data_IF_772538450190
#
_entry.id   IF_772538450190
#
_cell.length_a   1.000
_cell.length_b   1.000
_cell.length_c   1.000
_cell.angle_alpha   90.00
_cell.angle_beta   90.00
_cell.angle_gamma   90.00
#
_symmetry.space_group_name_H-M   'P 1'
#
loop_
_entity.id
_entity.type
_entity.pdbx_description
1 polymer ?
#
# COMPACT_ATOMS: atom_id res chain seq x y z
N UNK A 1 64.63 -15.14 0.83
CA UNK A 1 64.60 -15.11 2.08
C UNK A 1 63.11 -16.09 1.71
N UNK A 2 62.59 -17.56 2.57
CA UNK A 2 61.70 -18.63 2.75
C UNK A 2 60.19 -18.47 2.13
N UNK A 3 60.22 -18.49 1.02
CA UNK A 3 59.28 -20.58 0.95
C UNK A 3 57.81 -20.43 1.02
N UNK A 4 57.29 -21.08 0.47
CA UNK A 4 55.85 -22.03 0.11
C UNK A 4 55.06 -21.70 0.82
N UNK A 5 53.79 -22.41 0.58
CA UNK A 5 53.00 -22.85 -0.66
C UNK A 5 51.89 -23.52 -0.04
N UNK A 6 50.47 -23.53 -0.75
CA UNK A 6 49.83 -24.15 -0.74
C UNK A 6 48.93 -24.74 0.71
N UNK A 7 47.22 -24.62 0.31
CA UNK A 7 46.66 -25.33 0.78
C UNK A 7 46.22 -26.14 2.11
N UNK A 8 45.25 -25.74 2.66
CA UNK A 8 44.91 -27.03 3.74
C UNK A 8 43.77 -26.90 4.09
N UNK A 9 42.76 -27.64 3.78
CA UNK A 9 41.37 -28.53 4.16
C UNK A 9 41.54 -28.87 6.00
N UNK A 10 40.42 -27.70 6.34
CA UNK A 10 40.32 -28.90 8.00
C UNK A 10 38.69 -29.11 7.75
N UNK A 11 38.75 -30.40 8.32
CA UNK A 11 37.34 -30.86 8.41
C UNK A 11 37.60 -31.26 10.04
N UNK A 12 36.62 -30.14 10.40
CA UNK A 12 36.20 -30.56 12.09
C UNK A 12 35.08 -31.00 12.23
N UNK A 13 35.09 -32.26 12.70
CA UNK A 13 33.79 -33.10 13.10
C UNK A 13 33.36 -32.23 14.75
N UNK A 14 32.18 -31.68 14.56
CA UNK A 14 31.49 -31.52 16.04
C UNK A 14 30.75 -32.24 16.39
N UNK A 15 31.05 -33.56 17.72
CA UNK A 15 30.66 -34.34 18.24
C UNK A 15 29.23 -33.97 19.17
N UNK A 16 28.20 -34.17 18.81
CA UNK A 16 26.48 -34.28 19.23
C UNK A 16 26.74 -34.12 20.91
N UNK A 17 26.69 -33.21 21.88
CA UNK A 17 26.47 -33.02 23.06
C UNK A 17 25.06 -31.86 23.12
N UNK A 18 24.23 -33.01 23.65
CA UNK A 18 22.55 -32.30 23.35
C UNK A 18 22.42 -31.36 25.03
N UNK A 19 22.35 -30.10 24.13
CA UNK A 19 22.43 -29.19 25.30
C UNK A 19 21.25 -28.41 25.44
N UNK A 20 19.99 -28.48 25.88
CA UNK A 20 18.55 -27.72 25.91
C UNK A 20 18.62 -26.71 25.93
N UNK A 21 18.49 -26.00 24.05
CA UNK A 21 18.39 -24.84 23.87
C UNK A 21 17.10 -24.17 24.11
N UNK A 22 17.19 -23.03 25.36
CA UNK A 22 15.87 -22.19 25.57
C UNK A 22 15.44 -21.38 24.23
N UNK A 23 14.52 -21.33 23.81
CA UNK A 23 14.34 -21.05 22.55
C UNK A 23 13.95 -19.65 23.22
N UNK A 24 14.78 -18.77 23.08
CA UNK A 24 14.59 -17.35 23.31
C UNK A 24 13.91 -16.77 21.83
N UNK A 25 13.00 -16.76 21.56
CA UNK A 25 12.02 -16.45 20.31
C UNK A 25 13.15 -15.28 19.67
N UNK A 26 13.47 -15.10 19.11
CA UNK A 26 13.92 -14.25 17.66
C UNK A 26 12.75 -13.83 17.08
N UNK A 27 11.93 -13.10 16.73
CA UNK A 27 11.16 -12.51 15.97
C UNK A 27 11.52 -12.21 14.84
N UNK A 28 11.95 -13.57 13.81
CA UNK A 28 12.28 -13.17 12.41
C UNK A 28 10.46 -12.64 12.18
N UNK A 29 10.94 -11.54 11.44
CA UNK A 29 9.59 -10.96 10.83
C UNK A 29 9.92 -11.75 9.82
N UNK A 30 8.83 -12.62 8.80
CA UNK A 30 9.06 -13.89 8.11
C UNK A 30 7.90 -12.50 7.01
N UNK A 31 8.32 -11.82 6.26
CA UNK A 31 7.37 -11.87 4.85
C UNK A 31 6.26 -12.58 5.20
N UNK A 32 4.85 -12.51 4.76
CA UNK A 32 4.57 -13.54 5.21
C UNK A 32 4.02 -14.87 4.02
N UNK A 33 4.40 -15.49 4.14
CA UNK A 33 4.08 -16.88 3.51
C UNK A 33 2.93 -17.23 2.61
N UNK A 34 1.67 -16.07 2.39
CA UNK A 34 0.26 -16.53 1.88
C UNK A 34 0.65 -15.77 0.54
N UNK A 35 0.15 -17.13 -0.15
CA UNK A 35 0.01 -17.04 -1.97
C UNK A 35 -0.51 -15.92 -2.27
N UNK A 36 -1.16 -15.50 -2.03
CA UNK A 36 -2.45 -14.22 -1.79
C UNK A 36 -2.46 -13.25 -1.00
N UNK A 37 -2.07 -12.07 -0.96
CA UNK A 37 -2.23 -10.68 -0.14
C UNK A 37 -2.79 -9.38 -0.70
N UNK A 38 -3.26 -8.50 0.23
CA UNK A 38 -3.25 -7.39 -0.03
C UNK A 38 -2.24 -6.34 0.18
N UNK A 39 -2.06 -6.03 -1.11
CA UNK A 39 -1.01 -4.88 -0.21
C UNK A 39 -1.49 -3.51 0.59
N UNK A 40 -2.50 -3.01 -0.73
CA UNK A 40 -3.13 -1.96 -0.46
C UNK A 40 -4.95 -1.51 -0.81
N UNK A 41 -5.67 -0.73 -0.51
CA UNK A 41 -6.35 -0.43 -1.22
C UNK A 41 -7.04 1.20 -0.75
N UNK A 42 -7.59 1.38 -1.58
CA UNK A 42 -7.99 2.99 -1.24
C UNK A 42 -9.13 3.56 -2.13
N UNK A 43 -9.82 4.12 -1.42
CA UNK A 43 -10.95 5.14 -1.89
C UNK A 43 -10.49 6.29 -2.90
N UNK A 44 -10.49 6.11 -4.48
CA UNK A 44 -10.24 6.82 -5.68
C UNK A 44 -11.25 7.67 -5.80
N UNK A 45 -11.49 9.15 -5.59
CA UNK A 45 -12.27 10.03 -6.69
C UNK A 45 -11.93 11.06 -7.45
N UNK A 46 -13.08 10.33 -8.63
CA UNK A 46 -12.88 11.16 -10.16
C UNK A 46 -14.04 11.94 -10.24
N UNK A 47 -14.46 12.27 -9.36
CA UNK A 47 -15.34 14.17 -9.44
C UNK A 47 -14.85 15.28 -8.38
N UNK A 48 -14.78 16.26 -8.51
CA UNK A 48 -14.56 17.56 -7.69
C UNK A 48 -15.47 17.33 -5.95
N UNK A 49 -16.66 17.14 -6.67
CA UNK A 49 -18.11 17.07 -5.87
C UNK A 49 -17.68 15.78 -4.80
N UNK A 50 -16.52 14.64 -5.15
CA UNK A 50 -16.81 13.64 -4.36
C UNK A 50 -17.80 12.51 -4.72
N UNK A 51 -18.73 13.08 -5.65
CA UNK A 51 -20.05 11.66 -6.10
C UNK A 51 -19.80 10.19 -6.97
N UNK A 52 -18.26 10.44 -7.75
CA UNK A 52 -17.74 9.51 -8.73
C UNK A 52 -16.36 9.29 -8.19
N UNK A 53 -16.74 7.89 -7.92
CA UNK A 53 -15.10 7.06 -7.54
C UNK A 53 -15.20 5.71 -7.75
N UNK A 54 -14.47 5.52 -7.30
CA UNK A 54 -14.14 3.37 -7.02
C UNK A 54 -13.22 3.05 -6.02
N UNK A 55 -13.11 2.25 -5.26
CA UNK A 55 -12.36 1.43 -4.41
C UNK A 55 -11.32 0.66 -5.67
N UNK A 56 -9.95 1.06 -5.22
CA UNK A 56 -8.76 0.21 -5.74
C UNK A 56 -7.67 0.32 -4.91
N UNK A 57 -6.77 -1.16 -5.26
CA UNK A 57 -5.73 -1.20 -4.75
C UNK A 57 -5.17 -2.35 -5.62
N UNK A 58 -3.63 -2.88 -5.10
CA UNK A 58 -2.47 -3.68 -5.29
C UNK A 58 -2.65 -5.15 -4.68
N UNK A 59 -2.71 -6.42 -5.17
CA UNK A 59 -2.55 -7.62 -4.44
C UNK A 59 -1.02 -7.91 -5.02
N UNK A 60 -0.21 -8.62 -3.82
CA UNK A 60 0.83 -9.15 -4.38
C UNK A 60 0.24 -10.89 -4.33
N UNK A 61 0.86 -11.66 -5.75
CA UNK A 61 0.16 -12.98 -5.96
C UNK A 61 1.37 -13.74 -5.93
N UNK A 62 2.09 -14.87 -5.58
CA UNK A 62 3.03 -15.89 -5.93
C UNK A 62 3.10 -16.10 -7.31
N UNK A 63 4.19 -16.00 -7.98
CA UNK A 63 3.96 -16.76 -9.89
C UNK A 63 3.42 -18.19 -9.48
N UNK A 64 2.42 -18.53 -8.87
CA UNK A 64 2.22 -19.71 -8.80
C UNK A 64 1.61 -20.79 -9.90
N UNK A 65 0.90 -20.27 -11.13
CA UNK A 65 0.24 -20.62 -12.04
C UNK A 65 0.40 -19.77 -13.80
N UNK A 66 0.72 -19.74 -14.58
CA UNK A 66 0.36 -18.92 -16.06
C UNK A 66 -0.95 -18.80 -16.25
N UNK A 67 -1.91 -19.10 -15.87
CA UNK A 67 -3.58 -19.33 -16.26
C UNK A 67 -4.48 -18.95 -14.60
N UNK A 68 -3.63 -18.37 -13.28
CA UNK A 68 -4.03 -18.35 -12.10
C UNK A 68 -5.27 -16.74 -12.06
N UNK A 69 -5.84 -17.05 -11.86
CA UNK A 69 -7.27 -15.58 -11.35
C UNK A 69 -7.15 -15.40 -10.47
N UNK A 70 -7.25 -13.78 -10.26
CA UNK A 70 -6.95 -13.04 -8.97
C UNK A 70 -8.31 -12.14 -9.15
N UNK A 71 -9.04 -11.78 -7.96
CA UNK A 71 -10.45 -11.40 -7.75
C UNK A 71 -10.51 -11.16 -6.53
N UNK A 72 -10.94 -9.35 -6.67
CA UNK A 72 -11.62 -9.43 -5.31
C UNK A 72 -12.82 -9.40 -5.58
N UNK A 73 -13.36 -9.96 -4.04
CA UNK A 73 -14.92 -10.71 -3.46
C UNK A 73 -15.12 -9.82 -3.06
N UNK A 74 -16.28 -8.95 -3.31
CA UNK A 74 -16.62 -7.49 -2.35
C UNK A 74 -18.05 -7.18 -2.28
N UNK A 75 -18.60 -6.63 -1.20
CA UNK A 75 -20.57 -6.32 -0.99
C UNK A 75 -19.76 -4.68 -0.58
N UNK A 76 -20.66 -4.21 -0.19
CA UNK A 76 -20.97 -2.76 0.66
C UNK A 76 -21.91 -2.69 2.13
N UNK A 77 -21.30 -2.13 2.91
CA UNK A 77 -21.95 -2.32 4.49
C UNK A 77 -23.93 -2.34 3.98
N UNK A 78 -23.99 -1.18 2.94
CA UNK A 78 -25.46 -1.05 3.06
C UNK A 78 -26.27 -2.59 2.67
N UNK A 79 -25.49 -3.41 2.14
CA UNK A 79 -25.88 -4.81 1.24
C UNK A 79 -24.87 -5.69 1.53
N UNK A 80 -24.41 -6.35 2.88
CA UNK A 80 -23.17 -7.42 3.03
C UNK A 80 -23.82 -8.55 2.65
N UNK A 81 -25.10 -9.13 2.02
CA UNK A 81 -25.22 -10.50 2.25
C UNK A 81 -25.00 -10.48 0.61
N UNK A 82 -24.89 -9.00 -0.24
CA UNK A 82 -24.73 -8.95 -2.22
C UNK A 82 -23.32 -8.82 -2.30
N UNK A 83 -22.94 -10.10 -2.26
CA UNK A 83 -21.28 -10.77 -2.61
C UNK A 83 -21.13 -10.87 -3.86
N UNK A 84 -20.24 -9.52 -4.65
CA UNK A 84 -19.95 -9.67 -5.75
C UNK A 84 -18.32 -10.27 -6.71
N UNK A 85 -18.41 -9.96 -7.75
CA UNK A 85 -16.48 -10.59 -8.03
C UNK A 85 -16.01 -9.71 -8.94
N UNK A 86 -14.97 -9.12 -8.76
CA UNK A 86 -14.30 -7.80 -9.98
C UNK A 86 -12.83 -9.00 -10.07
N UNK A 87 -12.47 -9.04 -11.67
CA UNK A 87 -11.00 -9.53 -11.68
C UNK A 87 -9.90 -8.73 -11.87
N UNK A 88 -8.96 -8.48 -10.66
CA UNK A 88 -7.79 -8.02 -10.84
C UNK A 88 -7.05 -8.25 -12.34
N UNK A 89 -6.30 -7.19 -12.62
CA UNK A 89 -5.38 -6.76 -14.01
C UNK A 89 -3.93 -7.11 -13.62
N UNK A 90 -2.77 -7.80 -14.21
CA UNK A 90 -1.47 -8.40 -14.23
C UNK A 90 -0.84 -6.85 -14.29
N UNK A 91 -0.43 -6.33 -13.46
CA UNK A 91 0.96 -4.85 -13.59
C UNK A 91 1.87 -5.24 -14.01
N UNK A 92 2.69 -6.26 -12.97
CA UNK A 92 4.33 -6.18 -13.09
C UNK A 92 4.90 -7.70 -11.89
N UNK A 93 5.78 -8.35 -12.51
CA UNK A 93 6.49 -8.81 -11.70
C UNK A 93 7.82 -8.02 -10.87
N UNK A 94 7.76 -8.43 -9.63
CA UNK A 94 9.08 -7.83 -8.57
C UNK A 94 9.95 -8.45 -8.58
N UNK A 95 11.20 -8.15 -8.31
CA UNK A 95 12.20 -8.98 -8.22
C UNK A 95 12.69 -10.00 -7.37
N UNK A 96 11.68 -10.29 -6.21
CA UNK A 96 11.41 -11.56 -5.40
C UNK A 96 10.56 -12.59 -5.90
N UNK A 97 10.11 -12.13 -7.22
CA UNK A 97 9.07 -12.95 -7.92
C UNK A 97 7.94 -13.09 -7.85
N UNK A 98 7.21 -12.32 -6.91
CA UNK A 98 5.66 -11.61 -7.05
C UNK A 98 4.99 -11.46 -7.80
N UNK A 99 3.99 -11.31 -8.54
CA UNK A 99 3.26 -10.86 -9.46
C UNK A 99 2.04 -9.88 -8.56
N UNK A 100 2.56 -8.39 -8.89
CA UNK A 100 1.04 -7.27 -8.36
C UNK A 100 0.16 -7.14 -9.28
N UNK A 101 -1.06 -7.01 -9.05
CA UNK A 101 -2.06 -7.22 -9.62
C UNK A 101 -3.22 -5.87 -9.18
N UNK A 102 -3.84 -5.30 -10.43
CA UNK A 102 -4.35 -4.09 -9.64
C UNK A 102 -6.09 -4.59 -9.99
N UNK A 103 -6.82 -3.80 -8.69
CA UNK A 103 -8.01 -3.79 -9.10
C UNK A 103 -9.12 -2.57 -8.84
N UNK A 104 -10.16 -2.40 -9.38
CA UNK A 104 -10.80 -1.54 -9.62
C UNK A 104 -12.50 -2.12 -9.15
N UNK A 105 -13.16 -1.49 -7.45
CA UNK A 105 -14.24 -2.17 -7.38
C UNK A 105 -15.27 -0.90 -7.99
N UNK A 106 -16.48 -0.80 -8.58
CA UNK A 106 -17.53 0.51 -8.67
C UNK A 106 -17.78 0.82 -7.51
N UNK A 107 -17.56 2.03 -7.02
CA UNK A 107 -18.23 2.93 -5.80
C UNK A 107 -20.04 2.80 -6.15
N UNK A 108 -20.52 2.83 -4.96
CA UNK A 108 -22.02 2.91 -4.91
C UNK A 108 -22.40 4.10 -3.96
N UNK A 109 -22.71 5.00 -3.53
CA UNK A 109 -23.24 6.15 -2.88
C UNK A 109 -21.80 5.90 -1.26
N UNK A 110 -20.57 6.06 -1.56
CA UNK A 110 -19.51 6.14 -0.45
C UNK A 110 -19.80 5.17 0.23
N UNK A 111 -20.80 3.94 0.19
CA UNK A 111 -20.70 3.07 1.37
C UNK A 111 -19.63 2.45 1.32
N UNK A 112 -19.03 2.35 2.33
CA UNK A 112 -17.97 1.00 2.64
C UNK A 112 -17.68 0.04 2.04
N UNK A 113 -16.60 -0.31 1.10
CA UNK A 113 -16.40 -1.44 0.90
C UNK A 113 -16.04 -2.36 1.41
N UNK A 114 -16.47 -3.51 1.39
CA UNK A 114 -15.83 -4.85 2.55
C UNK A 114 -15.79 -6.06 1.34
N UNK A 115 -14.46 -6.39 1.47
CA UNK A 115 -13.70 -7.21 0.64
C UNK A 115 -12.87 -7.92 1.01
N UNK A 116 -12.50 -9.43 0.35
CA UNK A 116 -11.38 -9.85 0.62
C UNK A 116 -11.04 -10.60 -0.83
N UNK A 117 -9.52 -10.44 -0.77
CA UNK A 117 -8.96 -11.00 -1.94
C UNK A 117 -8.81 -12.42 -2.13
N UNK A 118 -8.75 -13.12 -3.44
CA UNK A 118 -8.99 -14.76 -3.87
C UNK A 118 -7.76 -14.76 -4.89
N UNK A 119 -6.72 -15.68 -5.23
CA UNK A 119 -6.23 -16.09 -5.88
C UNK A 119 -6.73 -17.66 -6.14
N UNK A 120 -7.10 -18.40 -7.62
CA UNK A 120 -6.63 -19.53 -8.05
C UNK A 120 -5.95 -19.46 -8.84
N UNK A 121 -5.41 -20.64 -8.32
CA UNK A 121 -3.88 -21.44 -8.99
C UNK A 121 -3.85 -22.49 -9.03
N UNK A 122 -3.29 -23.59 -9.65
CA UNK A 122 -3.09 -25.21 -9.57
C UNK A 122 -4.31 -25.34 -8.80
N UNK A 123 -5.84 -25.57 -9.55
CA UNK A 123 -6.61 -26.31 -9.24
C UNK A 123 -6.91 -25.53 -6.92
N UNK A 124 -5.85 -24.91 -6.69
CA UNK A 124 -6.57 -24.27 -5.18
C UNK A 124 -7.11 -22.86 -5.43
N UNK A 125 -7.41 -22.57 -4.17
CA UNK A 125 -8.11 -21.28 -4.48
C UNK A 125 -7.68 -21.39 -2.90
N UNK A 126 -6.73 -19.94 -2.89
CA UNK A 126 -6.26 -19.07 -1.34
C UNK A 126 -7.28 -17.44 -1.44
N UNK A 127 -6.98 -17.64 -0.46
CA UNK A 127 -7.83 -16.24 0.82
C UNK A 127 -6.78 -15.41 1.37
N UNK A 128 -7.00 -14.46 0.99
CA UNK A 128 -6.21 -12.92 1.63
C UNK A 128 -7.95 -12.31 2.57
N UNK A 129 -8.43 -12.60 3.53
CA UNK A 129 -9.40 -12.12 4.06
C UNK A 129 -9.45 -11.19 5.77
N UNK A 130 -8.35 -11.01 5.77
CA UNK A 130 -7.34 -10.73 6.96
C UNK A 130 -8.07 -10.94 7.97
N UNK A 131 -7.44 -12.09 8.13
CA UNK A 131 -7.85 -13.46 9.33
C UNK A 131 -9.19 -13.30 9.44
N UNK A 132 -10.51 -13.06 8.39
CA UNK A 132 -11.72 -13.46 8.69
C UNK A 132 -12.40 -12.40 8.91
N UNK A 133 -11.91 -11.27 9.08
CA UNK A 133 -12.60 -10.23 9.17
C UNK A 133 -13.16 -9.22 8.11
N UNK A 134 -12.52 -9.75 7.26
CA UNK A 134 -12.39 -8.80 5.78
C UNK A 134 -11.76 -7.36 5.93
N UNK A 135 -11.59 -7.26 4.56
CA UNK A 135 -10.96 -5.34 4.38
C UNK A 135 -12.43 -4.66 4.13
N UNK A 136 -12.28 -3.24 5.33
CA UNK A 136 -13.22 -2.66 5.02
C UNK A 136 -12.71 -1.33 4.73
N UNK A 137 -12.95 -0.76 3.20
CA UNK A 137 -12.35 0.62 2.86
C UNK A 137 -13.61 1.46 2.68
N UNK A 138 -13.14 2.70 3.67
CA UNK A 138 -14.12 4.09 3.59
C UNK A 138 -13.70 4.86 2.78
N UNK A 139 -14.13 6.59 2.51
CA UNK A 139 -14.00 7.51 2.13
C UNK A 139 -12.39 7.71 2.43
N UNK A 140 -12.19 7.70 3.40
CA UNK A 140 -11.25 8.55 4.84
C UNK A 140 -9.85 7.31 4.87
N UNK A 141 -10.53 5.83 4.92
CA UNK A 141 -9.48 5.14 5.35
C UNK A 141 -9.12 4.71 4.20
N UNK A 142 -7.30 4.22 3.98
CA UNK A 142 -6.20 3.72 3.66
C UNK A 142 -6.18 2.53 4.55
N UNK A 143 -6.02 1.08 3.42
CA UNK A 143 -5.81 -0.12 4.03
C UNK A 143 -3.93 -0.28 3.29
N UNK A 144 -3.15 -0.67 4.28
CA UNK A 144 -1.83 -0.44 3.88
C UNK A 144 -1.42 -1.82 5.05
N UNK A 145 -0.80 -3.38 4.46
CA UNK A 145 0.00 -4.31 5.08
C UNK A 145 1.44 -4.26 4.91
N UNK A 146 1.48 -3.75 3.83
CA UNK A 146 3.61 -4.16 3.59
C UNK A 146 4.22 -2.89 2.95
N UNK A 147 2.93 -1.73 1.92
CA UNK A 147 3.77 -0.68 1.53
C UNK A 147 3.94 0.54 2.97
N UNK A 148 5.14 0.92 2.80
CA UNK A 148 5.95 1.81 3.95
C UNK A 148 5.12 2.97 3.47
N UNK A 149 4.17 3.41 2.40
CA UNK A 149 3.59 4.77 2.55
C UNK A 149 2.43 4.18 1.52
N UNK A 150 1.29 4.66 1.50
CA UNK A 150 0.24 4.86 0.62
C UNK A 150 -0.91 6.41 0.74
N UNK A 151 -0.80 6.87 -0.20
CA UNK A 151 -1.99 8.13 -0.13
C UNK A 151 -3.23 7.84 -0.75
N UNK A 152 -4.12 7.99 0.38
CA UNK A 152 -5.69 8.39 0.21
C UNK A 152 -5.91 10.27 -0.05
N UNK A 153 -5.82 10.98 -1.65
CA UNK A 153 -6.21 12.35 -1.21
C UNK A 153 -7.83 12.48 -1.60
N UNK A 154 -8.26 13.40 -0.59
CA UNK A 154 -9.64 13.59 0.01
C UNK A 154 -9.92 14.86 -0.65
N UNK A 155 -10.49 15.02 -1.59
CA UNK A 155 -10.92 16.70 -1.66
C UNK A 155 -11.97 17.25 -1.03
N UNK A 156 -11.79 18.24 -0.23
CA UNK A 156 -12.70 19.13 0.14
C UNK A 156 -12.82 20.49 -0.49
N UNK A 157 -13.72 20.64 -1.15
CA UNK A 157 -13.95 22.52 -1.83
C UNK A 157 -15.02 22.97 -0.46
N UNK A 158 -14.52 24.05 -0.06
CA UNK A 158 -15.69 24.98 0.09
C UNK A 158 -16.02 25.48 -1.46
N UNK A 159 -16.67 25.15 -2.18
CA UNK A 159 -17.38 25.17 -3.25
C UNK A 159 -17.94 26.90 -3.45
N UNK A 160 -17.21 27.97 -3.84
CA UNK A 160 -17.47 29.32 -4.67
C UNK A 160 -17.02 29.28 -6.04
N UNK A 161 -17.78 28.22 -6.77
CA UNK A 161 -18.26 28.72 -8.08
C UNK A 161 -17.15 28.31 -9.06
N UNK A 162 -16.86 27.55 -9.00
CA UNK A 162 -15.24 26.78 -10.24
C UNK A 162 -14.29 27.04 -10.07
N UNK A 163 -13.56 27.06 -8.07
CA UNK A 163 -12.13 27.03 -7.71
C UNK A 163 -12.07 25.62 -6.73
N UNK A 164 -10.72 25.21 -7.12
CA UNK A 164 -10.15 24.04 -5.91
C UNK A 164 -9.04 24.86 -4.81
N UNK A 165 -9.59 25.30 -3.57
CA UNK A 165 -9.12 25.67 -2.63
C UNK A 165 -8.12 25.01 -1.78
N UNK A 166 -8.27 23.69 -1.98
CA UNK A 166 -7.75 22.84 -1.17
C UNK A 166 -7.26 21.65 -1.83
N UNK A 167 -6.12 20.61 -1.82
CA UNK A 167 -5.90 19.38 -2.30
C UNK A 167 -5.34 19.05 -0.27
N UNK A 168 -6.29 18.02 0.10
CA UNK A 168 -5.54 17.27 1.69
C UNK A 168 -5.93 15.99 0.72
N UNK A 169 -5.74 15.16 2.31
CA UNK A 169 -5.72 13.82 2.26
C UNK A 169 -4.88 12.77 3.64
N UNK A 170 -4.92 11.72 3.29
CA UNK A 170 -3.92 10.71 4.65
C UNK A 170 -2.84 9.96 3.61
N UNK A 171 -1.95 9.52 4.37
CA UNK A 171 -0.88 8.86 4.30
C UNK A 171 -0.94 8.16 4.96
N UNK A 172 -0.84 6.40 4.91
CA UNK A 172 -0.51 5.51 5.57
C UNK A 172 0.86 5.31 5.49
N UNK A 173 1.55 4.88 6.38
CA UNK A 173 2.46 4.50 6.61
C UNK A 173 3.05 3.54 7.55
N UNK A 174 4.44 3.07 8.03
CA UNK A 174 4.73 2.13 8.47
C UNK A 174 5.59 2.64 9.90
N UNK A 175 5.20 2.85 10.94
CA UNK A 175 5.91 3.46 12.14
C UNK A 175 7.33 2.49 12.55
N UNK A 176 8.23 3.10 11.86
CA UNK A 176 9.56 2.78 12.32
C UNK A 176 10.61 2.97 12.78
N UNK A 177 9.98 4.57 13.70
CA UNK A 177 10.78 5.42 14.96
C UNK A 177 9.95 6.07 15.32
N UNK A 178 10.03 6.75 16.23
CA UNK A 178 9.09 8.38 16.73
C UNK A 178 9.88 9.43 16.00
N UNK A 179 11.00 9.29 15.74
CA UNK A 179 11.35 10.13 15.31
C UNK A 179 11.47 10.54 13.64
N UNK A 180 10.85 10.76 12.85
CA UNK A 180 10.57 10.96 11.66
C UNK A 180 9.94 12.15 10.74
N UNK A 181 10.28 12.39 9.37
CA UNK A 181 9.54 13.25 8.62
C UNK A 181 8.77 12.99 7.86
N UNK A 182 7.56 13.65 7.44
CA UNK A 182 6.82 12.50 6.70
C UNK A 182 6.37 14.34 5.79
N UNK A 183 6.01 14.20 4.34
CA UNK A 183 5.79 15.04 3.28
C UNK A 183 5.45 14.36 2.66
N UNK A 184 4.02 15.67 1.32
CA UNK A 184 3.34 15.22 0.14
C UNK A 184 4.68 15.99 -0.64
N UNK A 185 5.09 15.66 -1.58
CA UNK A 185 5.75 16.64 -2.78
C UNK A 185 4.87 16.78 -3.49
N UNK A 186 4.02 17.75 -4.24
CA UNK A 186 3.19 17.81 -5.15
C UNK A 186 3.68 18.73 -6.41
N UNK A 187 3.46 19.10 -7.41
CA UNK A 187 3.76 19.32 -8.85
C UNK A 187 2.80 19.66 -9.62
N UNK A 188 2.48 20.43 -10.29
CA UNK A 188 1.54 21.10 -11.17
C UNK A 188 1.86 21.24 -12.61
N UNK A 189 3.51 20.89 -12.84
CA UNK A 189 4.07 21.21 -14.41
C UNK A 189 4.88 19.93 -14.75
N UNK A 190 4.64 19.07 -14.49
CA UNK A 190 5.58 17.91 -14.54
C UNK A 190 6.58 17.54 -14.10
N UNK A 191 6.90 18.26 -12.35
CA UNK A 191 8.32 18.04 -11.81
C UNK A 191 9.09 18.88 -12.11
N UNK A 192 8.73 20.03 -12.87
CA UNK A 192 9.81 21.50 -13.31
C UNK A 192 9.87 21.63 -11.79
N UNK A 193 8.60 22.12 -11.21
CA UNK A 193 9.16 22.76 -9.97
C UNK A 193 7.90 21.81 -9.46
N UNK A 194 8.30 22.10 -8.11
CA UNK A 194 7.16 21.03 -6.84
C UNK A 194 7.36 22.19 -5.40
N UNK A 195 6.10 21.55 -4.44
CA UNK A 195 6.45 22.00 -3.24
C UNK A 195 6.04 21.01 -2.81
N UNK A 196 6.79 20.87 -1.31
CA UNK A 196 6.80 19.82 -0.14
C UNK A 196 5.74 20.59 0.87
N UNK A 197 5.14 19.46 1.43
CA UNK A 197 3.63 19.92 2.12
C UNK A 197 4.41 18.88 3.08
N UNK A 198 4.63 19.77 4.89
CA UNK A 198 4.75 18.92 5.96
C UNK A 198 3.24 18.50 6.21
N UNK A 199 3.17 16.85 6.69
CA UNK A 199 2.04 16.21 7.03
C UNK A 199 2.13 15.85 8.65
N UNK A 200 1.00 16.08 9.15
CA UNK A 200 0.76 15.87 10.28
C UNK A 200 0.32 14.04 11.00
N UNK A 201 0.96 14.18 12.28
CA UNK A 201 0.27 12.67 12.70
C UNK A 201 -1.53 13.29 12.83
N UNK A 202 -2.18 12.01 12.02
CA UNK A 202 -3.91 12.01 12.82
C UNK A 202 -4.44 10.93 13.51
N UNK A 203 -3.40 9.86 13.22
CA UNK A 203 -4.23 8.83 13.80
C UNK A 203 -3.35 7.38 13.72
N UNK A 204 -3.25 5.91 14.51
CA UNK A 204 -3.06 4.78 14.17
C UNK A 204 -3.87 3.50 13.76
N UNK A 205 -3.32 2.49 13.28
CA UNK A 205 -4.55 1.59 12.93
C UNK A 205 -4.40 0.37 14.01
N UNK A 206 -5.54 0.11 14.82
CA UNK A 206 -5.43 -0.78 15.56
C UNK A 206 -4.90 -2.18 15.79
N UNK A 207 -3.66 -3.11 16.57
CA UNK A 207 -3.16 -3.92 16.49
C UNK A 207 -2.36 -3.91 15.08
N UNK A 208 -1.59 -3.07 14.71
CA UNK A 208 -0.96 -2.84 13.95
C UNK A 208 -0.02 -1.53 14.26
N UNK A 209 1.04 -1.44 13.16
CA UNK A 209 2.45 -0.73 12.94
C UNK A 209 2.28 0.50 12.42
N UNK A 210 1.03 1.12 11.77
CA UNK A 210 0.53 1.70 10.71
C UNK A 210 -0.09 3.24 11.57
N UNK A 211 0.80 3.89 10.99
CA UNK A 211 -0.05 5.66 11.47
C UNK A 211 -0.53 6.09 9.78
N UNK A 212 -1.29 6.74 10.38
CA UNK A 212 -2.27 7.41 9.23
C UNK A 212 -1.65 9.06 9.54
N UNK A 213 -1.12 10.12 8.85
CA UNK A 213 -0.92 11.25 8.31
C UNK A 213 -1.49 12.14 7.18
N UNK A 214 -1.76 13.09 8.18
CA UNK A 214 -2.74 14.19 7.07
C UNK A 214 -1.98 15.02 6.28
N UNK A 215 -2.60 15.72 5.14
CA UNK A 215 -1.43 16.92 4.59
C UNK A 215 -2.86 17.72 3.84
N UNK A 216 -2.67 19.02 4.11
CA UNK A 216 -3.56 19.91 3.63
C UNK A 216 -3.04 21.02 3.00
N UNK A 217 -2.73 20.73 1.17
CA UNK A 217 -2.16 21.68 0.63
C UNK A 217 -3.33 23.15 -0.03
N UNK A 218 -3.69 23.73 0.29
CA UNK A 218 -4.19 24.95 -0.27
C UNK A 218 -3.52 25.80 -1.69
N UNK A 219 -4.25 25.65 -2.25
CA UNK A 219 -3.83 26.16 -4.01
C UNK A 219 -4.84 27.53 -4.00
N UNK A 220 -3.83 28.20 -5.03
CA UNK A 220 -4.29 29.59 -5.48
C UNK A 220 -5.31 30.15 -6.34
N UNK A 221 -4.90 28.42 -7.32
CA UNK A 221 -5.62 28.38 -8.77
C UNK A 221 -6.22 26.52 -8.35
N UNK A 222 -7.20 26.80 -9.66
CA UNK A 222 -7.75 25.32 -9.70
C UNK A 222 -6.87 24.91 -10.43
N UNK A 223 -6.23 23.83 -9.96
CA UNK A 223 -4.83 22.96 -10.63
C UNK A 223 -5.56 22.01 -11.46
N UNK A 224 -4.83 22.06 -13.01
CA UNK A 224 -5.34 21.28 -13.75
C UNK A 224 -4.88 20.07 -13.98
N UNK A 225 -3.15 19.74 -13.45
CA UNK A 225 -2.49 18.39 -13.54
C UNK A 225 -1.37 18.31 -12.42
N UNK A 226 -2.43 17.76 -11.86
CA UNK A 226 -1.48 18.05 -9.70
C UNK A 226 -1.24 16.44 -10.16
N UNK A 227 0.23 16.10 -9.66
CA UNK A 227 1.02 14.99 -9.45
C UNK A 227 1.51 15.12 -7.98
N UNK A 228 2.06 13.85 -7.42
CA UNK A 228 2.17 13.78 -6.03
C UNK A 228 3.20 12.58 -5.91
N UNK A 229 4.33 13.06 -4.87
CA UNK A 229 4.66 11.52 -4.71
C UNK A 229 4.78 11.85 -2.80
N UNK A 230 4.85 10.98 -1.94
CA UNK A 230 4.92 10.67 -0.87
C UNK A 230 6.88 10.77 -0.24
N UNK A 231 7.07 11.56 0.49
CA UNK A 231 8.16 11.52 1.23
C UNK A 231 8.42 11.02 2.88
N UNK A 232 9.06 9.70 2.73
CA UNK A 232 9.39 9.54 4.12
C UNK A 232 10.59 9.41 4.80
N UNK A 233 11.21 9.92 5.76
CA UNK A 233 12.19 10.03 6.66
C UNK A 233 12.61 9.62 8.08
N UNK A 234 12.88 8.31 8.00
CA UNK A 234 13.03 7.95 9.20
C UNK A 234 14.49 7.10 9.25
N UNK A 235 15.30 7.08 10.38
CA UNK A 235 16.43 6.21 10.85
C UNK A 235 17.40 6.81 10.12
N UNK A 236 17.50 7.76 9.47
CA UNK A 236 18.51 8.34 8.14
C UNK A 236 17.93 7.87 6.87
N UNK A 237 17.18 7.22 6.50
CA UNK A 237 16.40 6.44 5.82
C UNK A 237 15.31 7.30 4.78
N UNK A 238 15.39 7.69 3.30
CA UNK A 238 14.29 7.93 2.58
C UNK A 238 13.76 7.06 1.53
N UNK A 239 12.75 7.23 2.60
CA UNK A 239 11.50 6.23 1.46
C UNK A 239 10.16 7.24 0.32
N UNK A 240 10.33 7.23 -1.05
CA UNK A 240 10.08 7.71 -1.58
C UNK A 240 8.56 7.05 -2.21
N UNK A 241 7.65 6.96 -1.92
CA UNK A 241 5.91 6.38 -2.89
C UNK A 241 5.79 7.68 -3.86
N UNK A 242 5.97 7.14 -5.14
CA UNK A 242 5.51 7.56 -6.65
C UNK A 242 4.60 6.60 -7.42
N UNK A 243 3.83 5.83 -6.66
CA UNK A 243 3.24 4.88 -7.14
C UNK A 243 3.57 3.87 -8.15
N UNK A 244 4.77 3.20 -7.86
CA UNK A 244 5.20 2.43 -8.49
C UNK A 244 5.92 3.11 -9.91
N UNK A 245 6.50 4.31 -9.54
CA UNK A 245 6.64 4.91 -10.60
C UNK A 245 5.50 5.86 -11.63
N UNK A 246 4.54 5.12 -11.95
CA UNK A 246 3.25 6.07 -12.58
C UNK A 246 2.84 7.91 -11.65
N UNK A 247 3.48 8.34 -10.36
CA UNK A 247 2.97 9.03 -10.02
C UNK A 247 1.87 9.53 -9.39
N UNK A 248 0.60 9.69 -8.78
CA UNK A 248 -0.46 9.60 -8.54
C UNK A 248 -0.75 10.89 -9.02
N UNK A 249 -1.94 10.68 -9.89
CA UNK A 249 -2.93 12.11 -10.30
C UNK A 249 -3.94 12.21 -10.06
N UNK A 250 -4.15 13.63 -9.69
CA UNK A 250 -5.64 14.11 -10.01
C UNK A 250 -5.78 14.84 -11.43
N UNK A 251 -7.29 14.14 -11.75
CA UNK A 251 -7.52 14.50 -13.15
C UNK A 251 -8.61 15.34 -13.18
N UNK A 252 -8.76 16.81 -13.07
CA UNK A 252 -9.40 17.78 -13.16
C UNK A 252 -10.40 17.49 -13.96
N UNK A 253 -11.11 17.26 -14.42
CA UNK A 253 -12.00 16.93 -15.53
C UNK A 253 -13.34 18.28 -15.52
#
# INVERSE_FOLDING_TARGET
>A
MKLFKNSLCFMICFIITATTVLITGSTNVQASEDPVQLCHARYHIFSADGSTGNYEGNIAVKNLDPNKKVTVHYCYEYNQNNWKDVSAKYVKTTSDGYEIWHFETPCYYYSPCIFAVKCEANGQTYWDNNNGNNYTVTRDVILAKDSILNLNSHYEANQTYDRIQSINGYIALKNLSSEKNVKVRITEDNWQTYTDIDAVYHSSQENSNIEYWHYDYKTKTTPKNVQFAVYYEVNGVTYWDNNSGSNYFLGFR
#
